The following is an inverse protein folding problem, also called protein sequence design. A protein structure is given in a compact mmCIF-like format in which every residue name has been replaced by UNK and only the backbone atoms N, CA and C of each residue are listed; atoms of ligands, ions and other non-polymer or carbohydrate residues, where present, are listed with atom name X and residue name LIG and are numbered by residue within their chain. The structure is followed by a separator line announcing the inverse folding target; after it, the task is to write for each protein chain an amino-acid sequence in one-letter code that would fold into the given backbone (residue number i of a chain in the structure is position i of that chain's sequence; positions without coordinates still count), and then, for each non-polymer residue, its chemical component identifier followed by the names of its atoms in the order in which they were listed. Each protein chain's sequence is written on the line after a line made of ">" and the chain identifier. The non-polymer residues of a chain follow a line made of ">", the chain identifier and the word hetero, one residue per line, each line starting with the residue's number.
data_IF_954246737170
#
_entry.id   IF_954246737170
#
_cell.length_a   1.000
_cell.length_b   1.000
_cell.length_c   1.000
_cell.angle_alpha   90.00
_cell.angle_beta   90.00
_cell.angle_gamma   90.00
#
_symmetry.space_group_name_H-M   'P 1'
#
loop_
_entity.id
_entity.type
_entity.pdbx_description
1 polymer ?
#
# COMPACT_ATOMS: atom_id res chain seq x y z
N UNK A 1 -27.35 11.02 18.62
CA UNK A 1 -26.24 11.93 18.27
C UNK A 1 -26.34 12.80 16.80
N UNK A 2 -25.79 13.46 16.56
CA UNK A 2 -26.05 13.79 15.15
C UNK A 2 -24.71 13.35 14.29
N UNK A 3 -25.39 12.37 13.40
CA UNK A 3 -23.77 12.10 12.67
C UNK A 3 -23.66 13.17 11.26
N UNK A 4 -22.31 13.78 11.56
CA UNK A 4 -22.04 14.72 10.74
C UNK A 4 -20.85 14.28 9.66
N UNK A 5 -21.21 13.67 7.98
CA UNK A 5 -20.06 13.05 7.48
C UNK A 5 -19.04 14.54 7.19
N UNK A 6 -17.51 14.25 7.65
CA UNK A 6 -16.90 14.95 7.61
C UNK A 6 -15.68 14.10 6.74
N UNK A 7 -15.41 15.10 5.56
CA UNK A 7 -14.75 14.60 4.38
C UNK A 7 -13.39 14.99 4.41
N UNK A 8 -12.50 13.83 4.39
CA UNK A 8 -11.19 13.96 4.64
C UNK A 8 -10.29 13.54 3.85
N UNK A 9 -9.85 14.89 3.12
CA UNK A 9 -8.18 14.67 2.10
C UNK A 9 -6.91 13.61 2.30
N UNK A 10 -7.17 12.83 1.34
CA UNK A 10 -5.96 12.05 1.69
C UNK A 10 -4.91 12.14 0.55
N UNK A 11 -3.74 12.19 0.36
CA UNK A 11 -2.95 12.34 -0.01
C UNK A 11 -2.07 10.51 -0.23
N UNK A 12 -1.81 10.08 -1.53
CA UNK A 12 -0.70 8.46 -0.80
C UNK A 12 -0.22 8.64 -2.08
N UNK A 13 1.39 8.26 -1.90
CA UNK A 13 1.93 7.83 -3.24
C UNK A 13 2.31 6.48 -2.94
N UNK A 14 2.11 6.06 -4.38
CA UNK A 14 2.19 4.47 -4.54
C UNK A 14 3.37 4.53 -5.20
N UNK A 15 4.05 3.07 -5.45
CA UNK A 15 4.88 2.85 -6.62
C UNK A 15 4.60 2.27 -7.78
N UNK A 16 5.43 2.61 -8.66
CA UNK A 16 4.81 2.48 -10.07
C UNK A 16 5.81 1.55 -11.09
N UNK A 17 5.66 0.61 -11.85
CA UNK A 17 6.13 0.10 -13.08
C UNK A 17 5.16 0.00 -13.97
N UNK A 18 5.69 -0.19 -15.03
CA UNK A 18 5.00 -0.01 -16.33
C UNK A 18 4.50 -1.71 -17.17
N UNK A 19 4.36 -2.36 -16.05
CA UNK A 19 4.47 -3.79 -16.80
C UNK A 19 2.81 -4.33 -16.70
N UNK A 20 2.49 -4.85 -16.85
CA UNK A 20 0.79 -5.15 -17.11
C UNK A 20 0.44 -5.33 -16.00
N UNK A 21 1.11 -6.32 -15.02
CA UNK A 21 0.42 -6.69 -13.84
C UNK A 21 0.30 -5.99 -12.89
N UNK A 22 1.54 -4.84 -12.38
CA UNK A 22 1.68 -3.83 -11.91
C UNK A 22 0.35 -2.32 -12.19
N UNK A 23 0.47 -2.43 -13.74
CA UNK A 23 -0.58 -1.16 -14.34
C UNK A 23 -2.12 -1.85 -13.44
N UNK A 24 -2.27 -3.00 -13.87
CA UNK A 24 -3.63 -3.68 -13.32
C UNK A 24 -3.97 -3.71 -12.21
N UNK A 25 -3.11 -3.84 -11.00
CA UNK A 25 -3.20 -3.76 -9.83
C UNK A 25 -3.26 -2.16 -9.28
N UNK A 26 -2.80 -1.14 -9.75
CA UNK A 26 -2.78 -0.03 -9.98
C UNK A 26 -4.12 0.84 -10.44
N UNK A 27 -4.65 0.25 -11.17
CA UNK A 27 -5.90 0.65 -11.76
C UNK A 27 -6.50 0.57 -10.81
N UNK A 28 -7.15 -0.93 -9.98
CA UNK A 28 -8.05 -0.90 -8.67
C UNK A 28 -7.40 -0.43 -7.80
N UNK A 29 -6.47 0.39 -7.55
CA UNK A 29 -6.15 1.01 -6.06
C UNK A 29 -6.36 2.62 -6.49
N UNK A 30 -6.08 2.80 -7.90
CA UNK A 30 -7.11 4.09 -8.10
C UNK A 30 -8.52 4.80 -7.97
N UNK A 31 -9.20 3.25 -8.45
CA UNK A 31 -10.44 3.17 -8.31
C UNK A 31 -11.01 2.62 -7.20
N UNK A 32 -10.15 2.66 -6.15
CA UNK A 32 -10.66 2.42 -5.00
C UNK A 32 -11.01 1.06 -4.48
N UNK A 33 -11.09 -0.22 -5.23
CA UNK A 33 -10.89 -1.28 -5.20
C UNK A 33 -9.78 -1.79 -4.84
N UNK A 34 -10.14 -1.64 -3.29
CA UNK A 34 -8.60 -1.73 -2.50
C UNK A 34 -7.78 -3.41 -2.44
N UNK A 35 -9.41 -3.94 -2.27
CA UNK A 35 -8.87 -5.92 -2.20
C UNK A 35 -8.43 -6.38 -3.10
N UNK A 36 -8.98 -5.67 -4.53
CA UNK A 36 -8.28 -6.32 -5.97
C UNK A 36 -7.37 -6.02 -6.61
N UNK A 37 -6.78 -4.33 -5.48
CA UNK A 37 -5.51 -3.93 -5.78
C UNK A 37 -4.51 -4.65 -5.26
N UNK A 38 -5.08 -5.44 -3.64
CA UNK A 38 -4.29 -5.93 -2.85
C UNK A 38 -4.24 -7.72 -3.50
N UNK A 39 -5.17 -7.85 -3.64
CA UNK A 39 -4.64 -9.56 -4.74
C UNK A 39 -3.53 -9.39 -5.43
N UNK A 40 -3.73 -8.35 -6.48
CA UNK A 40 -2.39 -7.89 -7.60
C UNK A 40 -1.02 -7.69 -7.20
N UNK A 41 -1.32 -6.94 -5.67
CA UNK A 41 0.02 -6.71 -5.68
C UNK A 41 0.84 -8.04 -4.43
N UNK A 42 -0.22 -8.63 -4.03
CA UNK A 42 0.42 -10.14 -3.64
C UNK A 42 1.13 -10.80 -4.08
N UNK A 43 0.50 -11.28 -5.43
CA UNK A 43 1.29 -11.68 -6.67
C UNK A 43 2.67 -11.22 -7.27
N UNK A 44 2.59 -10.08 -7.10
CA UNK A 44 3.71 -9.08 -7.43
C UNK A 44 4.62 -9.48 -5.59
N UNK A 45 4.33 -9.71 -4.51
CA UNK A 45 5.51 -9.82 -3.56
C UNK A 45 5.87 -10.77 -4.09
N UNK A 46 5.67 -12.53 -4.63
CA UNK A 46 6.22 -13.27 -4.94
C UNK A 46 6.87 -13.52 -5.81
N UNK A 47 7.00 -12.55 -6.54
CA UNK A 47 7.85 -12.38 -7.93
C UNK A 47 9.22 -11.37 -7.97
N UNK A 48 10.12 -11.31 -8.65
CA UNK A 48 10.73 -10.18 -8.97
C UNK A 48 12.06 -9.95 -8.17
N UNK A 49 12.78 -9.37 -8.55
CA UNK A 49 13.65 -8.21 -7.50
C UNK A 49 13.02 -7.84 -6.26
N UNK A 50 14.77 -7.80 -5.44
CA UNK A 50 13.96 -7.04 -4.07
C UNK A 50 13.53 -6.05 -4.10
N UNK A 51 14.51 -5.06 -5.01
CA UNK A 51 13.41 -3.65 -4.91
C UNK A 51 12.00 -3.43 -5.28
N UNK A 52 11.51 -4.23 -6.37
CA UNK A 52 9.84 -4.31 -6.43
C UNK A 52 9.11 -5.31 -6.28
N UNK A 53 9.81 -6.67 -4.60
CA UNK A 53 9.45 -7.52 -3.68
C UNK A 53 8.90 -6.10 -2.94
N UNK A 54 9.78 -5.25 -2.60
CA UNK A 54 9.70 -4.16 -1.38
C UNK A 54 8.38 -3.24 -1.75
N UNK A 55 8.50 -2.85 -3.20
CA UNK A 55 7.60 -1.57 -4.06
C UNK A 55 6.41 -2.54 -3.55
N UNK A 56 5.94 -3.88 -4.39
CA UNK A 56 4.94 -3.87 -4.30
C UNK A 56 4.34 -4.71 -2.51
N UNK A 57 5.27 -4.68 -1.83
CA UNK A 57 4.57 -4.84 -0.21
C UNK A 57 4.33 -3.24 -0.08
N UNK A 58 4.94 -2.25 -0.26
CA UNK A 58 4.40 -0.49 0.31
C UNK A 58 3.19 -0.52 -0.34
N UNK A 59 3.00 -1.13 -1.49
CA UNK A 59 1.63 -0.52 -2.19
C UNK A 59 0.61 -1.45 -1.11
N UNK A 60 0.98 -2.74 -1.59
CA UNK A 60 -0.19 -3.45 -0.06
C UNK A 60 -0.26 -2.49 1.17
N UNK A 61 0.63 -2.79 2.02
CA UNK A 61 0.32 -1.57 3.04
C UNK A 61 -0.21 -0.55 2.94
N UNK A 62 -0.12 0.69 2.01
CA UNK A 62 -0.39 1.45 2.15
C UNK A 62 -2.40 1.04 1.67
N UNK A 63 -2.50 -0.27 0.49
CA UNK A 63 -4.07 -0.70 0.76
C UNK A 63 -4.47 -0.76 2.17
N UNK A 64 -3.96 -1.76 2.73
CA UNK A 64 -4.00 -1.76 4.24
C UNK A 64 -4.57 -0.66 5.15
N UNK A 65 -3.64 -0.10 5.13
CA UNK A 65 -4.07 1.57 5.65
C UNK A 65 -4.85 2.34 5.10
N UNK A 66 -5.12 2.60 4.17
CA UNK A 66 -6.40 2.72 3.45
C UNK A 66 -7.55 2.36 3.88
N UNK A 67 -7.96 0.70 4.31
CA UNK A 67 -8.72 0.13 4.70
C UNK A 67 -8.71 0.50 6.42
N UNK A 68 -8.31 1.22 7.07
CA UNK A 68 -7.70 1.36 8.50
C UNK A 68 -6.89 0.22 8.96
N UNK A 69 -7.12 -0.87 8.33
CA UNK A 69 -6.19 -2.41 8.94
C UNK A 69 -4.33 -2.12 9.25
N UNK A 70 -4.19 -0.81 10.27
CA UNK A 70 -3.08 -0.57 10.29
C UNK A 70 -2.05 -1.64 10.93
N UNK A 71 -2.49 -2.55 11.49
CA UNK A 71 -1.49 -3.39 11.78
C UNK A 71 -0.84 -4.45 10.90
N UNK A 72 -1.87 -4.80 10.23
CA UNK A 72 -1.49 -5.50 8.54
C UNK A 72 -0.84 -4.50 8.01
N UNK A 73 -1.02 -3.14 7.74
CA UNK A 73 -0.47 -2.09 6.98
C UNK A 73 1.28 -2.16 7.61
N UNK A 74 1.62 -2.42 8.97
CA UNK A 74 2.70 -2.07 9.08
C UNK A 74 3.59 -3.37 9.24
N UNK A 75 3.04 -4.58 9.63
CA UNK A 75 4.04 -5.77 8.93
C UNK A 75 3.89 -6.18 7.51
N UNK A 76 3.42 -5.14 6.63
CA UNK A 76 4.15 -5.35 4.99
C UNK A 76 5.33 -4.26 4.99
N UNK A 77 5.16 -3.40 5.78
CA UNK A 77 6.02 -1.86 5.39
C UNK A 77 7.79 -2.82 6.63
N UNK A 78 7.18 -3.70 7.78
CA UNK A 78 8.79 -4.63 8.28
C UNK A 78 8.88 -5.18 6.71
N UNK A 79 8.58 -6.15 6.33
CA UNK A 79 8.89 -7.12 4.47
C UNK A 79 8.71 -5.62 3.97
N UNK A 80 8.82 -5.09 3.52
CA UNK A 80 9.23 -4.12 2.56
C UNK A 80 10.98 -3.75 2.76
N UNK A 81 10.78 -3.03 3.86
CA UNK A 81 12.36 -2.41 4.43
C UNK A 81 13.13 -3.68 4.75
N UNK A 82 12.79 -5.20 4.72
CA UNK A 82 13.63 -6.29 5.25
C UNK A 82 14.06 -6.57 3.65
N UNK A 83 13.26 -6.29 2.50
CA UNK A 83 14.07 -6.83 1.08
C UNK A 83 14.30 -5.16 0.59
N UNK A 84 14.32 -4.26 0.49
CA UNK A 84 14.75 -3.20 0.35
C UNK A 84 14.16 -1.56 0.67
N UNK A 85 15.17 -1.16 1.55
CA UNK A 85 15.05 0.02 2.47
C UNK A 85 14.45 1.10 1.39
N UNK A 86 12.88 1.30 1.61
CA UNK A 86 12.16 2.34 0.88
C UNK A 86 11.76 3.75 1.21
N UNK A 87 12.42 5.05 0.54
CA UNK A 87 12.17 6.03 1.31
C UNK A 87 10.62 6.55 2.04
N UNK A 88 9.79 5.93 1.37
CA UNK A 88 8.31 5.95 2.01
C UNK A 88 7.77 5.17 2.80
N UNK A 89 8.52 4.26 3.47
CA UNK A 89 7.76 3.44 4.31
C UNK A 89 8.04 4.14 5.77
N UNK A 90 8.61 4.98 6.11
CA UNK A 90 8.79 5.71 7.64
C UNK A 90 7.54 6.26 7.48
N UNK A 91 7.29 7.45 6.35
CA UNK A 91 6.13 7.89 6.58
C UNK A 91 5.13 7.27 6.46
N UNK A 92 4.18 6.50 5.64
CA UNK A 92 3.76 5.62 5.81
C UNK A 92 2.96 4.95 7.52
N UNK A 93 4.24 4.47 7.80
CA UNK A 93 4.69 3.86 9.38
C UNK A 93 3.98 4.79 10.40
N UNK A 94 4.46 6.43 10.05
CA UNK A 94 4.10 7.18 10.60
C UNK A 94 2.41 7.35 10.96
N UNK A 95 1.99 7.48 9.88
CA UNK A 95 0.43 7.27 9.38
C UNK A 95 -0.54 6.34 10.26
N UNK A 96 0.14 5.48 10.00
CA UNK A 96 -0.27 4.16 10.66
C UNK A 96 -0.52 4.29 12.37
N UNK A 97 0.66 4.80 12.81
CA UNK A 97 0.39 5.00 14.54
C UNK A 97 -0.16 6.17 14.96
N UNK A 98 -0.69 7.19 14.10
CA UNK A 98 -1.03 8.47 14.24
C UNK A 98 -2.73 7.96 14.58
N UNK A 99 -3.23 7.36 14.00
CA UNK A 99 -4.65 6.74 14.13
C UNK A 99 -5.50 8.51 13.57
#
# INVERSE_FOLDING_TARGET
>A
GRFTPEWEKLNCTFYYYSDYAWVQASEKLVNCDFKGAMDGYLELVGRGSADRRASAAYDLALCCYLIKEYEMAIAWLDYADRCYQLPNSQALRKRCLQK
#
